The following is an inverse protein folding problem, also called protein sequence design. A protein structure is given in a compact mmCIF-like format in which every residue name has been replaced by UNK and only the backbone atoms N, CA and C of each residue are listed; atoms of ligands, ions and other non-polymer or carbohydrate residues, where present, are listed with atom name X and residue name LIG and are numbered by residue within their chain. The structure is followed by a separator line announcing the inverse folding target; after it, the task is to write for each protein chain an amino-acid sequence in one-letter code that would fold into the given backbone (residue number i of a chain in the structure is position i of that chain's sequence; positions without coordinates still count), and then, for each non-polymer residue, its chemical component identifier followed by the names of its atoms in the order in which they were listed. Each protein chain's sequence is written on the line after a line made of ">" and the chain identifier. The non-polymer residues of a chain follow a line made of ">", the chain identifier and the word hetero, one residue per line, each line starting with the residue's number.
data_IF_848460871098
#
_entry.id   IF_848460871098
#
_cell.length_a   1.000
_cell.length_b   1.000
_cell.length_c   1.000
_cell.angle_alpha   90.00
_cell.angle_beta   90.00
_cell.angle_gamma   90.00
#
_symmetry.space_group_name_H-M   'P 1'
#
loop_
_entity.id
_entity.type
_entity.pdbx_description
1 polymer ?
#
# COMPACT_ATOMS: atom_id res chain seq x y z
N UNK A 1 0.23 15.41 -64.30
CA UNK A 1 -0.22 14.62 -63.41
C UNK A 1 0.85 13.72 -62.50
N UNK A 2 1.72 14.01 -62.04
CA UNK A 2 2.88 13.02 -61.57
C UNK A 2 3.99 12.99 -60.53
N UNK A 3 2.81 14.18 -59.26
CA UNK A 3 3.60 14.18 -57.80
C UNK A 3 2.38 14.12 -57.15
N UNK A 4 1.28 13.37 -57.32
CA UNK A 4 0.46 13.45 -55.96
C UNK A 4 0.49 11.81 -55.46
N UNK A 5 0.94 10.67 -56.24
CA UNK A 5 1.08 9.42 -55.44
C UNK A 5 2.09 9.03 -54.65
N UNK A 6 2.97 9.64 -54.34
CA UNK A 6 4.07 9.54 -53.21
C UNK A 6 3.74 10.49 -51.83
N UNK A 7 2.54 11.01 -51.95
CA UNK A 7 2.62 11.82 -50.31
C UNK A 7 1.55 10.36 -49.89
N UNK A 8 0.67 9.94 -49.89
CA UNK A 8 -0.78 8.85 -49.63
C UNK A 8 -0.03 7.89 -49.12
N UNK A 9 0.93 7.27 -50.19
CA UNK A 9 1.87 5.97 -49.60
C UNK A 9 2.56 5.88 -48.28
N UNK A 10 3.29 7.43 -48.16
CA UNK A 10 3.96 7.51 -46.76
C UNK A 10 3.21 7.64 -45.58
N UNK A 11 1.47 8.33 -45.58
CA UNK A 11 1.16 8.21 -44.35
C UNK A 11 0.09 6.96 -44.32
N UNK A 12 0.10 6.39 -45.22
CA UNK A 12 -0.36 4.79 -45.06
C UNK A 12 1.01 4.27 -44.31
N UNK A 13 1.41 4.27 -44.95
CA UNK A 13 3.01 3.14 -43.90
C UNK A 13 3.68 3.64 -42.88
N UNK A 14 3.28 4.79 -42.54
CA UNK A 14 3.71 5.64 -40.82
C UNK A 14 2.22 5.02 -39.97
N UNK A 15 0.55 4.96 -40.65
CA UNK A 15 0.34 4.40 -40.15
C UNK A 15 -0.23 3.25 -39.08
N UNK A 16 0.56 1.94 -40.04
CA UNK A 16 0.90 0.62 -39.73
C UNK A 16 2.28 0.33 -39.22
N UNK A 17 2.63 1.52 -38.43
CA UNK A 17 3.91 1.13 -37.66
C UNK A 17 3.68 1.70 -36.25
N UNK A 18 2.45 2.38 -35.64
CA UNK A 18 1.79 2.82 -34.71
C UNK A 18 1.24 2.15 -34.28
N UNK A 19 1.34 0.85 -33.91
CA UNK A 19 0.55 0.18 -32.62
C UNK A 19 2.05 -0.67 -32.35
N UNK A 20 2.40 0.21 -31.36
CA UNK A 20 3.20 -0.34 -30.18
C UNK A 20 2.85 -1.09 -29.38
N UNK A 21 2.64 -2.33 -29.87
CA UNK A 21 1.86 -3.31 -28.62
C UNK A 21 1.84 -2.24 -26.94
N UNK A 22 0.97 -1.85 -26.91
CA UNK A 22 0.65 -1.52 -25.51
C UNK A 22 0.92 -2.81 -24.92
N UNK A 23 1.69 -3.14 -23.94
CA UNK A 23 2.20 -4.27 -23.44
C UNK A 23 1.16 -4.39 -22.00
N UNK A 24 0.53 -5.15 -21.95
CA UNK A 24 -1.09 -5.31 -21.13
C UNK A 24 -0.13 -4.69 -19.31
N UNK A 25 -0.33 -4.15 -19.02
CA UNK A 25 0.12 -4.03 -17.54
C UNK A 25 0.43 -5.03 -16.42
N UNK A 26 1.29 -5.00 -16.30
CA UNK A 26 1.49 -6.03 -15.18
C UNK A 26 1.44 -6.06 -13.48
N UNK A 27 0.35 -6.46 -12.79
CA UNK A 27 -0.09 -6.61 -11.43
C UNK A 27 0.74 -8.18 -10.73
N UNK A 28 1.81 -7.65 -10.12
CA UNK A 28 2.66 -8.51 -9.30
C UNK A 28 1.83 -8.42 -7.75
N UNK A 29 1.33 -9.78 -7.25
CA UNK A 29 0.91 -9.48 -5.73
C UNK A 29 2.08 -10.41 -4.84
N UNK A 30 2.51 -10.40 -3.44
CA UNK A 30 3.17 -11.01 -2.72
C UNK A 30 1.79 -12.34 -2.36
N UNK A 31 2.34 -13.10 -2.28
CA UNK A 31 2.30 -14.23 -1.44
C UNK A 31 3.40 -14.92 -0.94
N UNK A 32 4.59 -14.53 -1.07
CA UNK A 32 6.12 -15.20 -0.31
C UNK A 32 6.37 -14.64 0.91
N UNK A 33 5.64 -13.91 1.54
CA UNK A 33 5.96 -13.55 3.22
C UNK A 33 4.58 -13.84 3.99
N UNK A 34 3.58 -15.00 3.58
CA UNK A 34 2.74 -15.42 4.60
C UNK A 34 1.46 -15.18 4.28
N UNK A 35 1.22 -13.80 2.85
CA UNK A 35 0.38 -14.12 2.49
C UNK A 35 -0.82 -14.89 2.28
N UNK A 36 -1.64 -14.44 2.29
CA UNK A 36 -3.32 -15.88 1.29
C UNK A 36 -4.08 -15.58 0.47
N UNK A 37 -4.16 -16.41 -0.63
CA UNK A 37 -4.40 -16.32 -1.86
C UNK A 37 -6.00 -15.75 -1.79
N UNK A 38 -6.42 -15.52 -1.06
CA UNK A 38 -7.95 -15.67 -1.25
C UNK A 38 -8.59 -14.19 -2.08
N UNK A 39 -9.56 -14.67 -2.72
CA UNK A 39 -9.98 -13.97 -3.43
C UNK A 39 -9.12 -13.38 -4.89
N UNK A 40 -8.10 -13.96 -4.88
CA UNK A 40 -6.77 -13.59 -5.90
C UNK A 40 -7.36 -14.26 -7.18
N UNK A 41 -7.42 -15.54 -6.97
CA UNK A 41 -8.44 -16.79 -8.31
C UNK A 41 -9.45 -17.53 -7.74
N UNK A 42 -9.69 -17.77 -7.13
CA UNK A 42 -10.87 -18.10 -6.67
C UNK A 42 -12.38 -17.14 -6.92
N UNK A 43 -12.95 -17.51 -7.00
CA UNK A 43 -14.39 -16.69 -7.17
C UNK A 43 -14.83 -16.13 -5.43
N UNK A 44 -15.50 -15.45 -5.25
CA UNK A 44 -16.17 -15.37 -4.11
C UNK A 44 -17.63 -15.88 -3.98
N UNK A 45 -17.44 -16.94 -2.89
CA UNK A 45 -18.82 -17.73 -2.88
C UNK A 45 -19.49 -16.73 -2.08
N UNK A 46 -20.89 -16.90 -1.82
CA UNK A 46 -21.98 -16.64 -0.15
C UNK A 46 -21.53 -17.47 0.57
N UNK A 47 -21.46 -16.38 1.57
CA UNK A 47 -21.69 -17.33 3.16
C UNK A 47 -22.37 -18.68 2.97
N UNK A 48 -23.60 -18.24 3.54
CA UNK A 48 -24.24 -19.28 3.70
C UNK A 48 -24.83 -20.48 1.68
N UNK A 49 -24.79 -20.06 1.14
CA UNK A 49 -24.67 -21.23 -0.11
C UNK A 49 -23.16 -21.14 -0.57
N UNK A 50 -22.95 -21.81 -0.39
CA UNK A 50 -20.88 -21.53 -1.11
C UNK A 50 -20.70 -22.57 -2.13
N UNK A 51 -22.33 -22.41 -3.34
CA UNK A 51 -22.31 -23.08 -4.40
C UNK A 51 -22.80 -21.46 -5.36
N UNK A 52 -23.27 -20.52 -4.67
CA UNK A 52 -23.61 -19.11 -5.46
C UNK A 52 -22.19 -18.22 -5.44
N UNK A 53 -21.91 -17.99 -6.58
CA UNK A 53 -20.73 -17.39 -6.58
C UNK A 53 -21.32 -16.07 -6.65
N UNK A 54 -21.13 -14.85 -5.78
CA UNK A 54 -21.37 -13.59 -5.81
C UNK A 54 -20.11 -12.28 -6.25
N UNK A 55 -19.25 -12.77 -6.77
CA UNK A 55 -18.36 -11.73 -7.28
C UNK A 55 -17.24 -12.75 -7.90
N UNK A 56 -16.65 -12.49 -9.22
CA UNK A 56 -15.50 -13.29 -9.63
C UNK A 56 -14.19 -13.26 -8.72
N UNK A 57 -13.22 -13.98 -8.81
CA UNK A 57 -11.78 -13.23 -8.46
C UNK A 57 -11.40 -12.36 -9.29
N UNK A 58 -10.05 -11.70 -8.21
CA UNK A 58 -9.36 -10.64 -8.90
C UNK A 58 -8.84 -10.87 -10.23
N UNK A 59 -8.33 -11.52 -10.48
CA UNK A 59 -7.91 -12.07 -11.52
C UNK A 59 -9.09 -12.11 -12.77
N UNK A 60 -10.06 -12.81 -12.51
CA UNK A 60 -11.16 -12.82 -13.77
C UNK A 60 -11.90 -11.64 -13.42
N UNK A 61 -11.95 -10.68 -12.42
CA UNK A 61 -12.75 -9.46 -12.19
C UNK A 61 -12.22 -8.57 -13.14
N UNK A 62 -10.76 -8.42 -13.41
CA UNK A 62 -10.21 -7.32 -13.80
C UNK A 62 -8.86 -7.80 -15.37
N UNK A 63 -9.94 -8.51 -16.00
CA UNK A 63 -9.00 -9.22 -17.15
C UNK A 63 -8.17 -8.89 -18.27
N UNK A 64 -8.77 -7.06 -18.51
CA UNK A 64 -7.41 -6.21 -19.21
C UNK A 64 -6.11 -6.12 -18.47
N UNK A 65 -5.51 -6.42 -17.24
CA UNK A 65 -4.54 -6.44 -16.55
C UNK A 65 -3.81 -8.14 -16.74
N UNK A 66 -2.55 -7.89 -16.73
CA UNK A 66 -1.90 -9.46 -16.88
C UNK A 66 -1.78 -9.81 -15.31
N UNK A 67 -2.02 -10.76 -14.87
CA UNK A 67 -1.76 -11.10 -13.52
C UNK A 67 -0.28 -11.72 -13.36
N UNK A 68 0.35 -11.77 -11.98
CA UNK A 68 1.61 -12.45 -11.50
C UNK A 68 1.62 -12.57 -10.33
N UNK A 69 2.38 -13.43 -9.39
CA UNK A 69 2.82 -13.45 -8.23
C UNK A 69 4.16 -13.92 -7.80
N UNK A 70 4.73 -13.67 -6.72
CA UNK A 70 5.45 -14.03 -6.16
C UNK A 70 5.17 -15.13 -5.03
N UNK A 71 5.58 -16.34 -4.84
CA UNK A 71 5.29 -17.40 -3.64
C UNK A 71 6.44 -18.99 -3.76
N UNK A 72 5.61 -19.42 -2.82
CA UNK A 72 6.91 -20.85 -2.62
C UNK A 72 7.01 -21.27 -3.93
N UNK A 73 5.43 -21.51 -4.63
CA UNK A 73 5.73 -22.45 -6.01
C UNK A 73 4.66 -21.71 -6.97
N UNK A 74 5.06 -22.63 -8.17
CA UNK A 74 4.23 -22.33 -9.37
C UNK A 74 2.59 -22.54 -9.12
N UNK A 75 2.31 -23.41 -8.10
CA UNK A 75 0.62 -24.23 -7.98
C UNK A 75 -0.28 -23.54 -8.81
N UNK A 76 -0.16 -21.65 -8.49
CA UNK A 76 -1.70 -21.03 -8.42
C UNK A 76 -1.67 -20.86 -10.06
N UNK A 77 -0.30 -21.23 -10.87
CA UNK A 77 -0.67 -20.89 -12.65
C UNK A 77 -1.71 -22.14 -12.97
N UNK A 78 -1.49 -23.24 -13.21
CA UNK A 78 -2.38 -24.25 -12.76
C UNK A 78 -4.31 -24.12 -12.86
N UNK A 79 -4.02 -23.73 -11.17
CA UNK A 79 -5.69 -23.67 -10.45
C UNK A 79 -6.03 -22.41 -10.81
N UNK A 80 -5.23 -21.39 -11.67
CA UNK A 80 -5.91 -20.29 -12.11
C UNK A 80 -6.28 -20.57 -13.61
N UNK A 81 -6.32 -21.73 -14.25
CA UNK A 81 -6.19 -21.96 -15.97
C UNK A 81 -5.06 -21.59 -16.89
N UNK A 82 -3.66 -21.18 -16.09
CA UNK A 82 -2.76 -20.09 -16.48
C UNK A 82 -3.34 -18.81 -16.72
N UNK A 83 -4.07 -18.07 -15.78
CA UNK A 83 -4.70 -16.48 -15.78
C UNK A 83 -3.61 -15.49 -15.01
N UNK A 84 -2.80 -16.26 -14.01
CA UNK A 84 -1.91 -16.01 -13.27
C UNK A 84 -0.37 -16.54 -13.27
N UNK A 85 0.60 -15.90 -13.24
CA UNK A 85 1.97 -16.10 -13.89
C UNK A 85 3.07 -15.80 -12.65
N UNK A 86 3.63 -17.09 -12.48
CA UNK A 86 4.31 -16.98 -11.53
C UNK A 86 5.99 -16.56 -11.64
N UNK A 87 6.37 -15.55 -10.80
CA UNK A 87 7.44 -14.92 -11.25
C UNK A 87 8.91 -15.16 -10.33
N UNK A 88 8.53 -16.12 -9.26
CA UNK A 88 9.86 -16.80 -8.20
C UNK A 88 9.29 -16.71 -6.75
N UNK A 89 10.24 -17.09 -5.98
CA UNK A 89 9.85 -16.92 -4.81
C UNK A 89 10.41 -16.09 -3.84
N UNK A 90 11.10 -15.57 -4.09
CA UNK A 90 11.49 -14.19 -3.73
C UNK A 90 11.56 -12.95 -4.67
N UNK A 91 11.41 -11.74 -3.86
CA UNK A 91 11.18 -10.53 -4.63
C UNK A 91 12.60 -9.82 -5.18
N UNK A 92 12.89 -10.37 -6.53
CA UNK A 92 14.24 -9.47 -6.76
C UNK A 92 14.26 -8.35 -7.84
N UNK A 93 14.93 -7.15 -8.20
CA UNK A 93 14.97 -6.80 -9.62
C UNK A 93 14.83 -7.18 -10.30
N UNK A 94 15.06 -8.44 -10.82
CA UNK A 94 15.53 -9.06 -12.24
C UNK A 94 13.91 -9.37 -12.51
N UNK A 95 13.50 -10.26 -11.43
CA UNK A 95 11.98 -11.05 -11.00
C UNK A 95 10.83 -9.59 -11.41
N UNK A 96 11.11 -8.56 -11.21
CA UNK A 96 10.45 -7.18 -10.82
C UNK A 96 10.58 -6.36 -12.34
N UNK A 97 11.47 -6.87 -13.24
CA UNK A 97 11.43 -5.71 -14.52
C UNK A 97 10.39 -5.67 -15.51
N UNK A 98 9.18 -6.62 -15.83
CA UNK A 98 8.56 -6.61 -16.48
C UNK A 98 7.03 -6.70 -15.14
N UNK A 99 7.21 -5.88 -14.10
CA UNK A 99 6.42 -5.57 -13.09
C UNK A 99 5.70 -4.02 -13.41
N UNK A 100 4.42 -3.77 -13.35
CA UNK A 100 3.86 -2.17 -13.52
C UNK A 100 3.24 -1.78 -11.58
N UNK A 101 2.69 -2.72 -11.40
CA UNK A 101 2.32 -2.86 -10.22
C UNK A 101 2.45 -4.00 -9.26
N UNK A 102 2.93 -3.56 -8.24
CA UNK A 102 3.33 -4.62 -7.00
C UNK A 102 2.22 -4.35 -5.75
N UNK A 103 1.26 -5.42 -5.46
CA UNK A 103 0.79 -5.49 -4.26
C UNK A 103 1.36 -6.14 -3.56
N UNK A 104 1.81 -5.94 -1.77
CA UNK A 104 2.03 -6.70 -0.60
C UNK A 104 0.86 -6.33 0.02
N UNK A 105 0.02 -7.63 -0.08
CA UNK A 105 -1.31 -7.98 0.62
C UNK A 105 -1.15 -8.29 2.39
N UNK A 106 -0.93 -7.49 3.46
CA UNK A 106 -0.78 -7.99 4.76
C UNK A 106 0.34 -9.04 4.92
N UNK A 107 1.94 -8.39 4.75
CA UNK A 107 3.11 -9.50 5.03
C UNK A 107 2.75 -10.09 6.47
N UNK A 108 2.63 -10.99 6.78
CA UNK A 108 3.07 -11.59 8.06
C UNK A 108 4.46 -11.71 8.60
N UNK A 109 5.26 -12.45 7.56
CA UNK A 109 6.65 -12.28 7.40
C UNK A 109 7.38 -10.99 6.95
N UNK A 110 8.69 -10.97 7.64
CA UNK A 110 9.54 -9.37 7.15
C UNK A 110 10.08 -10.59 5.94
N UNK A 111 10.14 -9.20 5.18
CA UNK A 111 10.80 -9.03 3.65
C UNK A 111 12.38 -8.78 3.74
N UNK A 112 13.23 -9.34 2.98
CA UNK A 112 14.66 -9.49 3.40
C UNK A 112 14.82 -8.38 3.19
N UNK A 113 16.07 -7.79 3.49
CA UNK A 113 16.76 -6.25 3.23
C UNK A 113 16.94 -6.05 1.87
N UNK A 114 17.30 -7.10 1.14
CA UNK A 114 17.46 -7.16 -0.46
C UNK A 114 16.20 -7.15 -1.35
N UNK A 115 15.13 -7.15 -0.85
CA UNK A 115 14.08 -7.75 -1.52
C UNK A 115 13.39 -6.05 -0.93
N UNK A 116 13.31 -5.35 -0.07
CA UNK A 116 12.86 -4.48 0.05
C UNK A 116 13.81 -3.02 -0.40
N UNK A 117 15.37 -3.43 -1.03
CA UNK A 117 16.04 -2.27 -1.63
C UNK A 117 16.05 -2.93 -3.50
N UNK A 118 15.78 -4.31 -3.56
CA UNK A 118 14.80 -4.22 -5.39
C UNK A 118 13.66 -3.53 -5.70
N UNK A 119 12.54 -3.38 -4.50
CA UNK A 119 11.54 -2.91 -4.51
C UNK A 119 11.82 -1.42 -4.57
N UNK A 120 12.67 -0.61 -3.59
CA UNK A 120 12.98 0.38 -3.85
C UNK A 120 13.72 0.93 -5.50
N UNK A 121 14.44 -0.09 -5.72
CA UNK A 121 15.22 0.44 -6.65
C UNK A 121 14.42 0.34 -7.87
N UNK A 122 13.38 -0.84 -8.44
CA UNK A 122 12.20 -0.67 -9.02
C UNK A 122 11.46 0.24 -9.39
N UNK A 123 10.20 0.96 -7.94
CA UNK A 123 10.05 1.81 -7.26
C UNK A 123 10.38 3.22 -8.12
N UNK A 124 11.78 3.65 -7.78
CA UNK A 124 12.72 4.22 -7.97
C UNK A 124 12.65 4.52 -9.88
N UNK A 125 12.79 3.56 -10.57
CA UNK A 125 12.61 3.17 -11.94
C UNK A 125 11.41 4.43 -12.93
N UNK A 126 10.70 4.55 -11.65
CA UNK A 126 9.53 5.57 -12.21
C UNK A 126 8.47 4.65 -13.18
N UNK A 127 7.20 5.44 -12.98
CA UNK A 127 5.79 4.81 -13.49
C UNK A 127 5.41 3.66 -13.12
N UNK A 128 5.64 3.39 -11.98
CA UNK A 128 5.51 2.31 -10.73
C UNK A 128 4.18 2.69 -9.92
N UNK A 129 3.30 1.61 -9.75
CA UNK A 129 2.95 1.51 -8.34
C UNK A 129 2.73 0.39 -7.42
N UNK A 130 3.01 1.09 -6.03
CA UNK A 130 3.37 0.07 -5.09
C UNK A 130 2.57 0.31 -4.25
N UNK A 131 1.75 -0.52 -4.04
CA UNK A 131 0.37 -0.71 -2.85
C UNK A 131 1.18 -1.88 -1.73
N UNK A 132 0.92 -1.21 -0.58
CA UNK A 132 1.40 -1.72 0.65
C UNK A 132 0.53 -1.99 1.80
N UNK A 133 -0.12 -3.18 1.51
CA UNK A 133 -1.65 -3.12 2.74
C UNK A 133 -0.72 -3.72 4.24
N UNK A 134 -1.35 -3.09 5.67
CA UNK A 134 -0.77 -4.00 6.98
C UNK A 134 -2.06 -4.61 7.39
N UNK A 135 -2.49 -4.63 8.86
CA UNK A 135 -3.25 -5.20 9.91
C UNK A 135 -3.79 -3.63 10.34
N UNK A 136 -4.79 -4.69 11.57
CA UNK A 136 -4.89 -3.73 12.96
C UNK A 136 -3.42 -4.21 14.09
N UNK A 137 -3.60 -3.68 15.50
CA UNK A 137 -2.78 -3.82 16.18
C UNK A 137 -3.39 -4.93 17.10
N UNK A 138 -4.59 -5.93 16.48
CA UNK A 138 -4.93 -6.85 16.97
C UNK A 138 -4.34 -8.13 17.66
N UNK A 139 -3.73 -8.35 18.68
CA UNK A 139 -2.90 -9.37 19.06
C UNK A 139 -1.66 -9.14 18.88
N UNK A 140 -0.90 -10.01 19.06
CA UNK A 140 0.63 -10.59 18.69
C UNK A 140 0.78 -10.23 17.10
N UNK A 141 0.09 -11.06 16.46
CA UNK A 141 0.58 -11.04 15.04
C UNK A 141 -0.09 -9.37 14.32
N UNK A 142 -1.05 -8.91 14.62
CA UNK A 142 -1.70 -7.90 14.19
C UNK A 142 -0.01 -6.67 14.04
N UNK A 143 0.25 -6.49 15.59
CA UNK A 143 1.28 -5.48 15.98
C UNK A 143 2.71 -6.13 15.15
N UNK A 144 2.49 -7.51 14.95
CA UNK A 144 3.53 -8.06 14.00
C UNK A 144 3.68 -7.43 12.29
N UNK A 145 2.54 -7.11 12.01
CA UNK A 145 2.16 -6.80 10.29
C UNK A 145 2.37 -5.13 10.51
N UNK A 146 1.89 -4.75 11.30
CA UNK A 146 2.17 -3.43 11.15
C UNK A 146 3.40 -3.05 11.42
N UNK A 147 4.17 -3.62 11.89
CA UNK A 147 6.33 -3.37 12.26
C UNK A 147 5.96 -3.90 10.94
N UNK A 148 6.26 -5.05 10.32
CA UNK A 148 6.47 -5.34 9.28
C UNK A 148 5.98 -3.97 7.95
N UNK A 149 5.25 -4.13 7.88
CA UNK A 149 4.66 -2.31 7.04
C UNK A 149 5.52 -1.39 7.48
N UNK A 150 5.59 -1.14 8.29
CA UNK A 150 6.56 0.41 8.48
C UNK A 150 7.72 0.07 8.42
N UNK A 151 8.54 -1.42 8.19
CA UNK A 151 9.93 -1.26 8.51
C UNK A 151 9.89 -1.77 6.43
N UNK A 152 8.53 -2.08 5.69
CA UNK A 152 8.87 -1.63 4.20
C UNK A 152 8.74 -0.55 3.83
N UNK A 153 7.51 0.50 4.44
CA UNK A 153 7.64 1.47 4.48
C UNK A 153 9.13 2.81 4.29
N UNK A 154 9.89 2.29 5.64
CA UNK A 154 10.84 3.30 5.47
C UNK A 154 11.88 2.85 4.96
N UNK A 155 12.01 1.24 4.80
CA UNK A 155 13.26 0.93 3.66
C UNK A 155 13.31 1.54 2.17
N UNK A 156 11.64 1.49 1.72
CA UNK A 156 11.98 2.24 0.76
C UNK A 156 12.70 3.28 0.35
N UNK A 157 12.95 4.42 1.37
CA UNK A 157 13.95 5.02 1.18
C UNK A 157 12.74 6.70 0.28
N UNK A 158 11.40 6.43 0.12
CA UNK A 158 10.24 6.82 -0.30
C UNK A 158 8.97 7.54 0.01
N UNK A 159 8.39 8.47 -0.02
CA UNK A 159 7.09 8.75 0.66
C UNK A 159 7.37 8.61 2.23
N UNK A 160 5.67 9.23 2.90
CA UNK A 160 6.06 9.54 3.90
C UNK A 160 4.42 8.77 4.91
N UNK A 161 4.07 7.92 4.05
CA UNK A 161 3.17 7.27 4.67
C UNK A 161 3.32 5.93 5.64
N UNK A 162 2.56 5.60 6.59
CA UNK A 162 3.22 4.96 7.62
C UNK A 162 1.62 4.46 8.16
N UNK A 163 1.48 3.40 9.18
CA UNK A 163 0.60 2.57 9.66
C UNK A 163 0.83 3.00 10.97
N UNK A 164 0.09 3.56 12.03
CA UNK A 164 0.00 3.83 13.12
C UNK A 164 -0.14 2.47 13.93
N UNK A 165 0.09 2.22 15.20
CA UNK A 165 0.31 1.12 15.84
C UNK A 165 -1.40 0.99 16.79
N UNK A 166 -2.37 1.05 16.07
CA UNK A 166 -3.69 0.63 16.23
C UNK A 166 -4.64 0.73 15.35
N UNK A 167 -5.92 0.16 15.60
CA UNK A 167 -7.00 -0.13 14.57
C UNK A 167 -7.73 0.96 14.48
N UNK A 168 -8.73 1.04 13.76
CA UNK A 168 -10.14 1.73 13.54
C UNK A 168 -11.24 0.88 13.85
N UNK A 169 -12.50 1.45 14.55
CA UNK A 169 -13.75 1.11 14.72
C UNK A 169 -14.37 2.12 13.73
N UNK A 170 -15.75 1.97 13.64
CA UNK A 170 -16.78 2.47 13.15
C UNK A 170 -17.84 2.24 13.90
N UNK A 171 -18.50 2.48 14.83
CA UNK A 171 -19.63 2.32 15.85
C UNK A 171 -20.94 2.22 14.74
N UNK A 172 -20.83 2.96 13.74
CA UNK A 172 -21.60 3.63 12.86
C UNK A 172 -22.17 3.11 11.72
N UNK A 173 -21.09 2.95 11.16
CA UNK A 173 -20.96 2.26 9.41
C UNK A 173 -20.07 1.03 9.98
N UNK A 174 -20.94 0.13 10.40
CA UNK A 174 -20.38 -1.59 10.53
C UNK A 174 -21.44 -2.54 10.19
N UNK A 175 -20.78 -4.09 9.80
CA UNK A 175 -20.87 -4.80 9.98
C UNK A 175 -21.07 -5.78 11.30
N UNK A 176 -22.74 -5.37 11.72
CA UNK A 176 -22.39 -5.76 13.38
C UNK A 176 -21.74 -5.30 14.45
N UNK A 177 -20.45 -5.33 14.40
CA UNK A 177 -19.71 -5.02 15.37
C UNK A 177 -18.41 -3.77 14.59
N UNK A 178 -18.33 -2.70 15.76
CA UNK A 178 -17.65 -1.58 14.99
C UNK A 178 -16.48 -1.89 14.19
N UNK A 179 -15.43 -2.98 14.85
CA UNK A 179 -14.09 -3.06 13.92
C UNK A 179 -14.68 -3.65 12.46
N UNK A 180 -15.70 -4.40 12.20
CA UNK A 180 -16.21 -4.56 10.97
C UNK A 180 -16.89 -3.67 10.15
N UNK A 181 -15.63 -2.65 9.71
CA UNK A 181 -15.75 -1.19 9.45
C UNK A 181 -16.58 -1.43 7.97
N UNK A 182 -17.65 -0.94 7.37
CA UNK A 182 -18.16 -0.20 6.09
C UNK A 182 -17.76 0.85 5.42
N UNK A 183 -16.14 1.25 5.42
CA UNK A 183 -15.66 2.50 4.88
C UNK A 183 -16.62 2.76 3.94
N UNK A 184 -16.23 4.42 3.70
CA UNK A 184 -16.27 4.88 2.82
C UNK A 184 -15.66 5.37 1.24
N UNK A 185 -15.31 5.41 0.17
CA UNK A 185 -14.76 5.67 -0.72
C UNK A 185 -14.94 7.27 -1.69
N UNK A 186 -14.36 8.18 -0.40
CA UNK A 186 -13.97 9.52 -0.45
C UNK A 186 -13.19 9.95 -0.90
N UNK A 187 -12.40 10.06 -1.87
CA UNK A 187 -10.83 10.91 -2.40
C UNK A 187 -11.45 12.24 -2.19
N UNK A 188 -10.02 12.49 -1.32
CA UNK A 188 -9.97 14.47 -1.29
C UNK A 188 -10.39 14.67 -2.61
N UNK A 189 -10.88 15.93 -2.94
CA UNK A 189 -11.55 17.09 -3.65
C UNK A 189 -10.03 17.12 -4.88
N UNK A 190 -9.15 17.57 -4.32
CA UNK A 190 -7.75 17.67 -4.92
C UNK A 190 -7.06 16.66 -5.82
N UNK A 191 -7.64 14.80 -5.35
CA UNK A 191 -7.29 13.83 -6.20
C UNK A 191 -7.23 13.92 -7.69
N UNK A 192 -6.05 13.70 -8.22
CA UNK A 192 -6.25 13.83 -9.90
C UNK A 192 -6.93 12.95 -10.29
N UNK A 193 -8.10 12.67 -11.25
CA UNK A 193 -8.37 11.93 -11.77
C UNK A 193 -9.52 10.90 -10.76
N UNK A 194 -10.32 12.07 -9.95
CA UNK A 194 -10.74 11.38 -8.93
C UNK A 194 -12.23 10.44 -9.56
N UNK A 195 -12.66 10.79 -10.70
CA UNK A 195 -13.63 10.10 -11.40
C UNK A 195 -13.77 9.03 -11.73
N UNK A 196 -12.13 8.40 -11.60
CA UNK A 196 -12.18 6.79 -12.22
C UNK A 196 -11.63 6.46 -10.70
N UNK A 197 -11.42 6.76 -9.72
CA UNK A 197 -11.36 5.89 -8.05
C UNK A 197 -13.39 5.89 -7.70
N UNK A 198 -14.18 6.47 -8.30
CA UNK A 198 -15.61 7.09 -7.96
C UNK A 198 -16.40 6.51 -9.04
N UNK A 199 -16.23 5.67 -10.43
CA UNK A 199 -16.32 5.31 -11.51
C UNK A 199 -17.64 3.61 -10.90
N UNK A 200 -18.85 4.19 -11.22
CA UNK A 200 -19.75 3.11 -11.27
C UNK A 200 -19.86 2.07 -9.52
N UNK A 201 -19.47 2.73 -8.61
CA UNK A 201 -19.60 2.52 -7.53
C UNK A 201 -21.07 2.12 -7.15
N UNK A 202 -21.92 1.29 -7.50
CA UNK A 202 -22.76 0.99 -6.99
C UNK A 202 -23.89 0.96 -5.59
N UNK A 203 -22.99 1.05 -4.68
CA UNK A 203 -23.55 0.73 -3.27
C UNK A 203 -22.92 2.25 -2.22
N UNK A 204 -22.53 2.94 -3.11
CA UNK A 204 -22.31 4.32 -2.48
C UNK A 204 -20.98 4.45 -2.13
N UNK A 205 -19.91 3.56 -2.70
CA UNK A 205 -19.02 3.81 -2.41
C UNK A 205 -18.37 3.07 -1.16
N UNK A 206 -19.58 1.57 -0.72
CA UNK A 206 -19.35 1.09 0.39
C UNK A 206 -18.15 0.17 0.28
N UNK A 207 -17.05 0.13 1.11
CA UNK A 207 -16.30 -0.96 1.23
C UNK A 207 -15.93 -1.40 2.94
N UNK A 208 -15.31 -2.85 2.52
CA UNK A 208 -15.55 -3.86 4.07
C UNK A 208 -13.72 -3.31 4.41
N UNK A 209 -13.95 -3.33 5.26
CA UNK A 209 -12.20 -3.01 6.26
C UNK A 209 -12.59 -3.71 7.56
N UNK A 210 -12.16 -4.74 7.66
CA UNK A 210 -11.99 -5.80 8.37
C UNK A 210 -11.31 -6.20 10.33
N UNK A 211 -11.17 -4.71 10.80
CA UNK A 211 -10.50 -4.31 11.73
C UNK A 211 -8.90 -4.06 11.15
N UNK A 212 -9.28 -2.99 10.57
CA UNK A 212 -8.02 -2.71 9.60
C UNK A 212 -7.32 -1.29 10.86
N UNK A 213 -6.23 -1.53 10.32
CA UNK A 213 -5.03 -0.16 10.95
C UNK A 213 -5.43 1.45 10.74
N UNK A 214 -4.64 2.56 10.55
CA UNK A 214 -4.83 3.56 10.74
C UNK A 214 -3.47 4.09 9.91
N UNK A 215 -4.04 4.85 8.81
CA UNK A 215 -3.02 5.38 8.08
C UNK A 215 -2.48 6.98 8.46
N UNK A 216 -1.42 7.40 8.87
CA UNK A 216 -0.43 8.15 9.21
C UNK A 216 1.17 8.96 8.29
N UNK A 217 1.12 9.59 8.93
CA UNK A 217 2.48 9.97 8.23
C UNK A 217 3.72 10.47 9.25
N UNK A 218 5.02 10.40 8.41
CA UNK A 218 6.14 10.74 9.12
C UNK A 218 7.12 11.88 8.63
N UNK A 219 6.91 13.06 9.35
CA UNK A 219 7.50 13.97 8.49
C UNK A 219 9.34 13.97 8.14
N UNK A 220 9.97 14.97 8.35
CA UNK A 220 11.39 14.89 8.00
C UNK A 220 12.18 15.50 8.98
N UNK A 221 11.89 15.48 10.44
CA UNK A 221 11.60 15.30 11.51
C UNK A 221 12.05 13.58 12.12
N UNK A 222 11.10 12.81 11.76
CA UNK A 222 10.88 11.36 11.91
C UNK A 222 9.40 11.47 13.12
N UNK A 223 8.91 12.58 13.23
CA UNK A 223 7.77 13.20 14.15
C UNK A 223 6.65 12.32 13.50
N UNK A 224 5.70 11.60 14.08
CA UNK A 224 4.14 11.06 13.14
C UNK A 224 3.23 11.94 13.38
N UNK A 225 2.50 11.92 12.66
CA UNK A 225 1.48 13.31 12.44
C UNK A 225 0.02 12.33 12.12
N UNK A 226 -1.00 12.45 12.02
CA UNK A 226 -2.61 12.23 11.72
C UNK A 226 -2.57 12.22 10.59
N UNK A 227 -3.28 11.49 9.40
CA UNK A 227 -3.54 11.71 7.64
C UNK A 227 -4.98 12.30 7.89
N UNK A 228 -4.80 13.45 8.19
CA UNK A 228 -6.53 14.19 7.79
C UNK A 228 -6.19 14.86 6.62
N UNK A 229 -7.08 15.66 6.75
CA UNK A 229 -7.88 16.26 5.30
C UNK A 229 -7.21 17.79 5.45
N UNK A 230 -6.66 18.08 6.63
CA UNK A 230 -5.43 19.50 6.51
C UNK A 230 -4.55 19.06 7.49
N UNK A 231 -4.10 17.93 7.27
CA UNK A 231 -3.07 17.33 7.64
C UNK A 231 -2.05 16.19 7.15
N UNK A 232 -1.85 16.46 5.71
CA UNK A 232 -0.98 15.52 4.97
C UNK A 232 -0.18 16.40 4.34
N UNK A 233 1.23 15.37 3.36
CA UNK A 233 2.15 15.16 3.13
C UNK A 233 1.84 15.93 1.58
N UNK A 234 2.67 17.27 0.45
CA UNK A 234 2.04 16.89 -0.10
C UNK A 234 2.01 15.87 -1.36
N UNK A 235 1.10 16.47 -2.27
CA UNK A 235 0.81 14.83 -3.27
C UNK A 235 0.27 13.54 -2.44
N UNK A 236 -0.54 13.99 -1.53
CA UNK A 236 -0.83 12.75 -0.89
C UNK A 236 -2.28 13.24 -0.74
N UNK A 237 -3.17 11.96 -1.13
CA UNK A 237 -4.76 11.83 -1.03
C UNK A 237 -5.33 10.97 -0.13
N UNK A 238 -6.23 11.19 0.45
CA UNK A 238 -6.87 9.96 1.52
C UNK A 238 -7.91 9.84 0.55
N UNK A 239 -8.27 8.15 0.39
CA UNK A 239 -9.35 7.54 -1.04
C UNK A 239 -10.11 6.72 -0.28
N UNK A 240 -9.91 6.13 1.06
CA UNK A 240 -11.01 5.73 2.00
C UNK A 240 -10.95 5.87 3.63
N UNK A 241 -12.00 6.57 3.88
CA UNK A 241 -12.38 6.88 5.12
C UNK A 241 -13.45 6.38 6.06
N UNK A 242 -12.69 6.20 7.38
CA UNK A 242 -14.32 6.13 8.03
C UNK A 242 -15.60 7.21 8.09
N UNK A 243 -16.68 6.98 8.61
CA UNK A 243 -17.45 8.19 9.21
C UNK A 243 -16.97 9.16 10.04
N UNK A 244 -17.58 10.11 10.43
CA UNK A 244 -17.32 11.20 12.11
C UNK A 244 -17.29 10.52 12.91
N UNK A 245 -18.07 9.11 13.49
CA UNK A 245 -18.03 8.72 14.30
C UNK A 245 -16.85 7.58 14.38
N UNK A 246 -15.98 7.41 13.75
CA UNK A 246 -14.93 6.60 13.91
C UNK A 246 -14.01 6.78 14.79
N UNK A 247 -13.43 5.52 15.47
CA UNK A 247 -12.97 5.79 16.83
C UNK A 247 -11.81 4.55 16.66
N UNK A 248 -11.04 5.52 17.31
CA UNK A 248 -8.81 4.70 17.58
C UNK A 248 -9.14 3.96 18.54
N UNK A 249 -8.64 2.51 18.48
CA UNK A 249 -8.40 1.63 19.53
C UNK A 249 -7.80 0.65 19.60
N UNK A 250 -6.92 1.17 20.96
CA UNK A 250 -5.64 0.44 21.18
C UNK A 250 -6.12 -0.92 21.70
N UNK A 251 -5.39 -1.98 20.89
CA UNK A 251 -6.15 -3.42 21.30
C UNK A 251 -4.69 -4.13 21.58
N UNK A 252 -3.49 -3.61 21.48
CA UNK A 252 -1.77 -4.22 22.43
C UNK A 252 -0.71 -3.06 21.75
N UNK A 253 -0.30 -3.23 23.13
CA UNK A 253 1.12 -2.83 23.56
C UNK A 253 2.31 -2.73 21.84
N UNK A 254 2.93 -1.56 21.97
CA UNK A 254 3.01 -0.65 22.39
C UNK A 254 2.03 0.44 21.42
N UNK A 255 1.65 1.69 22.32
CA UNK A 255 0.42 2.14 22.08
C UNK A 255 0.65 3.12 20.07
N UNK A 256 -0.08 3.88 19.75
CA UNK A 256 -0.02 4.33 18.87
C UNK A 256 0.54 5.94 18.74
N UNK A 257 1.03 6.30 18.35
CA UNK A 257 2.21 7.58 17.82
C UNK A 257 1.33 8.67 17.40
N UNK A 258 0.99 8.40 15.98
CA UNK A 258 0.29 9.51 15.65
C UNK A 258 -1.11 9.91 16.22
N UNK A 259 -2.09 8.81 16.34
CA UNK A 259 -3.52 8.96 17.06
C UNK A 259 -3.31 9.05 18.62
N UNK A 260 -4.83 9.13 19.22
CA UNK A 260 -4.74 8.52 20.41
C UNK A 260 -5.71 7.83 20.51
N UNK A 261 -5.47 6.57 21.51
CA UNK A 261 -6.99 5.83 21.89
C UNK A 261 -8.11 6.65 22.31
N UNK A 262 -9.19 6.33 22.04
CA UNK A 262 -10.55 6.62 21.88
C UNK A 262 -11.01 7.99 21.29
N UNK A 263 -10.04 8.58 20.68
CA UNK A 263 -10.27 9.78 19.32
C UNK A 263 -11.44 8.97 18.72
N UNK A 264 -12.36 10.09 18.09
CA UNK A 264 -13.28 9.80 17.80
C UNK A 264 -13.47 10.97 16.28
N UNK A 265 -13.52 10.71 15.06
CA UNK A 265 -13.38 11.50 13.93
C UNK A 265 -13.77 10.35 12.53
N UNK A 266 -13.03 11.32 11.51
CA UNK A 266 -12.97 11.24 10.15
C UNK A 266 -11.34 10.05 9.91
N UNK A 267 -11.27 9.00 10.14
CA UNK A 267 -9.57 8.52 10.05
C UNK A 267 -9.19 8.03 8.70
N UNK A 268 -8.08 7.81 8.16
CA UNK A 268 -7.89 7.73 6.45
C UNK A 268 -7.57 5.91 6.86
N UNK A 269 -8.03 5.15 6.18
CA UNK A 269 -8.21 3.32 6.13
C UNK A 269 -7.08 3.41 4.85
N UNK A 270 -7.16 4.30 4.07
CA UNK A 270 -6.31 4.32 2.44
C UNK A 270 -6.02 5.35 1.97
N UNK A 271 -4.41 6.15 1.79
CA UNK A 271 -4.17 6.74 0.97
C UNK A 271 -3.67 6.56 -0.06
N UNK A 272 -3.06 7.31 -1.04
CA UNK A 272 -2.52 7.48 -1.94
C UNK A 272 -1.25 8.59 -2.65
N UNK A 273 0.11 8.61 -2.11
CA UNK A 273 0.89 9.74 -2.59
C UNK A 273 1.29 9.49 -3.97
N UNK A 274 1.47 10.51 -4.62
CA UNK A 274 2.78 10.51 -5.91
C UNK A 274 3.73 11.20 -5.30
N UNK A 275 4.99 9.82 -5.67
CA UNK A 275 5.98 9.98 -5.56
C UNK A 275 6.86 10.83 -6.59
N UNK A 276 7.35 12.01 -6.72
CA UNK A 276 8.14 12.78 -8.08
C UNK A 276 9.49 11.87 -7.57
N UNK A 277 10.40 11.56 -9.02
CA UNK A 277 11.47 10.80 -8.77
C UNK A 277 12.47 11.80 -9.64
N UNK A 278 13.91 11.42 -9.73
CA UNK A 278 15.05 12.36 -9.49
C UNK A 278 15.39 12.46 -11.52
N UNK A 279 14.59 10.86 -11.83
CA UNK A 279 14.50 11.06 -13.40
C UNK A 279 13.31 11.61 -14.03
N UNK A 280 12.86 12.79 -13.57
CA UNK A 280 11.64 13.25 -14.04
C UNK A 280 10.14 12.49 -14.16
N UNK A 281 10.03 11.33 -13.54
CA UNK A 281 9.21 10.81 -13.69
C UNK A 281 8.73 10.45 -12.41
N UNK A 282 6.89 10.17 -12.36
CA UNK A 282 6.93 9.61 -10.70
C UNK A 282 6.43 8.30 -10.37
N UNK A 283 5.91 7.41 -9.63
CA UNK A 283 5.37 6.67 -9.24
C UNK A 283 4.37 6.96 -7.98
N UNK A 284 3.54 6.20 -7.62
CA UNK A 284 2.25 5.66 -6.84
C UNK A 284 2.74 5.01 -5.72
N UNK A 285 3.16 5.39 -4.52
CA UNK A 285 2.61 4.38 -3.23
C UNK A 285 1.38 4.61 -2.79
N UNK A 286 0.81 3.50 -2.46
CA UNK A 286 -0.65 3.13 -1.61
C UNK A 286 -0.12 2.89 -0.59
N UNK A 287 -1.44 3.35 0.69
CA UNK A 287 -0.77 2.49 2.15
C UNK A 287 -2.25 1.86 2.28
N UNK A 288 -3.06 1.01 2.99
CA UNK A 288 -3.78 0.99 3.22
C UNK A 288 -3.71 -0.07 4.31
N UNK A 289 -4.59 -0.19 5.74
CA UNK A 289 -4.91 -0.41 6.80
C UNK A 289 -5.15 -2.34 6.21
N UNK A 290 -5.99 -2.09 5.41
CA UNK A 290 -6.03 -3.78 5.23
C UNK A 290 -5.73 -3.94 3.56
N UNK A 291 -6.25 -5.30 3.20
CA UNK A 291 -5.49 -5.66 1.92
C UNK A 291 -6.48 -5.73 0.86
N UNK A 292 -6.47 -5.71 -0.63
CA UNK A 292 -7.54 -6.39 -1.03
C UNK A 292 -7.73 -7.65 -1.33
N UNK A 293 -6.67 -8.28 -0.87
CA UNK A 293 -6.59 -10.28 -1.18
C UNK A 293 -6.27 -10.49 -0.30
N UNK A 294 -6.59 -11.92 -0.04
CA UNK A 294 -5.92 -12.77 1.15
C UNK A 294 -6.08 -12.61 2.64
N UNK A 295 -6.24 -11.35 3.24
CA UNK A 295 -7.09 -11.28 4.79
C UNK A 295 -8.21 -12.00 4.86
N UNK A 296 -8.59 -12.21 5.97
CA UNK A 296 -9.80 -13.01 6.91
C UNK A 296 -10.76 -12.62 5.81
N UNK A 297 -10.97 -11.35 5.67
CA UNK A 297 -12.33 -10.81 4.70
C UNK A 297 -11.49 -9.63 4.28
N UNK A 298 -11.09 -9.94 2.99
CA UNK A 298 -10.26 -8.44 2.20
C UNK A 298 -11.44 -7.44 1.75
N UNK A 299 -10.67 -6.85 0.87
CA UNK A 299 -11.45 -5.30 0.16
C UNK A 299 -12.76 -5.77 -0.69
N UNK A 300 -12.06 -6.45 -1.19
CA UNK A 300 -12.73 -7.14 -2.30
C UNK A 300 -13.53 -8.10 -1.97
N UNK A 301 -14.21 -7.92 -0.98
CA UNK A 301 -15.75 -8.26 -0.43
C UNK A 301 -16.62 -7.74 -1.36
N UNK A 302 -17.56 -8.03 -1.98
CA UNK A 302 -18.60 -7.48 -2.71
C UNK A 302 -20.03 -7.65 -1.50
N UNK A 303 -19.94 -8.47 -0.30
CA UNK A 303 -21.10 -8.39 0.23
C UNK A 303 -20.66 -9.20 1.63
N UNK A 304 -20.78 -8.68 3.04
CA UNK A 304 -20.76 -8.34 4.19
C UNK A 304 -22.18 -8.44 5.49
N UNK A 305 -22.29 -9.97 5.87
CA UNK A 305 -23.59 -9.57 6.63
C UNK A 305 -24.80 -8.91 6.22
N UNK A 306 -25.28 -9.10 4.69
CA UNK A 306 -26.34 -8.61 4.26
C UNK A 306 -25.66 -6.98 3.53
N UNK A 307 -25.18 -6.36 3.93
CA UNK A 307 -24.77 -5.42 3.09
C UNK A 307 -24.45 -5.67 2.14
N UNK A 308 -24.58 -4.90 1.03
CA UNK A 308 -23.88 -5.16 -0.46
C UNK A 308 -22.97 -3.85 -0.71
N UNK A 309 -21.63 -4.35 -0.89
CA UNK A 309 -20.51 -3.45 -1.24
C UNK A 309 -19.72 -3.05 -2.75
N UNK A 310 -19.29 -2.01 -2.75
CA UNK A 310 -18.84 -2.10 -3.93
C UNK A 310 -16.73 -2.73 -3.84
N UNK A 311 -16.42 -3.21 -2.85
CA UNK A 311 -15.32 -3.83 -3.01
C UNK A 311 -14.93 -4.31 -4.77
N UNK A 312 -15.09 -5.20 -5.59
CA UNK A 312 -14.51 -5.57 -6.23
C UNK A 312 -14.20 -4.11 -7.88
N UNK A 313 -15.79 -3.00 -7.47
CA UNK A 313 -15.41 -2.28 -8.60
C UNK A 313 -14.22 -0.80 -7.78
N UNK A 314 -14.42 -1.17 -6.89
CA UNK A 314 -13.32 0.15 -6.06
C UNK A 314 -11.75 -0.89 -6.45
N UNK A 315 -11.38 -1.77 -6.23
CA UNK A 315 -9.85 -2.36 -6.64
C UNK A 315 -9.94 -2.45 -7.79
N UNK A 316 -10.62 -2.73 -8.80
CA UNK A 316 -10.39 -2.43 -10.25
C UNK A 316 -10.64 -0.72 -10.12
N UNK A 317 -11.57 0.14 -10.07
CA UNK A 317 -11.01 1.46 -9.97
C UNK A 317 -9.52 2.04 -9.80
N UNK A 318 -9.19 1.76 -8.50
CA UNK A 318 -7.87 2.13 -7.77
C UNK A 318 -6.75 1.82 -8.40
N UNK A 319 -6.44 0.46 -8.94
CA UNK A 319 -5.45 0.10 -10.14
C UNK A 319 -5.61 0.74 -11.43
N UNK A 320 -6.67 0.77 -11.88
CA UNK A 320 -6.69 1.45 -13.28
C UNK A 320 -6.53 3.23 -13.08
N UNK A 321 -6.85 3.90 -11.93
CA UNK A 321 -6.53 4.93 -11.41
C UNK A 321 -5.02 5.03 -11.77
N UNK A 322 -4.47 4.78 -10.31
CA UNK A 322 -2.81 4.49 -10.19
C UNK A 322 -2.24 4.28 -11.26
N UNK A 323 -2.49 3.38 -12.15
CA UNK A 323 -1.88 3.26 -13.46
C UNK A 323 -2.12 4.31 -14.66
N UNK A 324 -3.26 4.97 -14.67
CA UNK A 324 -3.28 5.84 -15.16
C UNK A 324 -2.65 7.49 -15.07
N UNK A 325 -2.31 8.02 -13.43
CA UNK A 325 -1.84 8.70 -13.05
C UNK A 325 -0.19 8.59 -13.15
N UNK A 326 0.80 7.46 -13.43
CA UNK A 326 1.80 7.30 -13.75
C UNK A 326 2.39 7.45 -14.76
N UNK A 327 1.06 6.82 -15.82
CA UNK A 327 1.17 6.85 -17.14
C UNK A 327 1.48 8.14 -17.85
N UNK A 328 0.51 9.47 -17.40
CA UNK A 328 0.39 10.97 -17.65
C UNK A 328 1.84 11.25 -17.51
N UNK A 329 2.63 10.92 -16.94
CA UNK A 329 3.92 11.61 -16.96
C UNK A 329 4.90 11.79 -18.07
N UNK A 330 4.67 10.81 -18.80
CA UNK A 330 4.90 11.01 -20.59
C UNK A 330 4.74 11.75 -21.32
N UNK A 331 3.85 12.50 -21.32
CA UNK A 331 2.45 13.76 -22.13
C UNK A 331 3.89 14.79 -22.27
N UNK A 332 4.40 15.38 -21.40
CA UNK A 332 4.98 17.01 -21.47
C UNK A 332 6.40 17.38 -22.24
N UNK A 333 5.91 16.24 -23.28
CA UNK A 333 7.43 16.96 -24.45
C UNK A 333 7.11 18.34 -24.62
N UNK A 334 7.28 19.33 -24.21
CA UNK A 334 7.98 20.80 -24.67
C UNK A 334 7.64 20.79 -26.03
N UNK A 335 6.78 21.19 -27.07
CA UNK A 335 6.95 21.09 -28.62
C UNK A 335 7.51 22.22 -28.22
N UNK A 336 8.53 22.58 -28.54
CA UNK A 336 9.02 23.98 -29.20
C UNK A 336 9.25 24.24 -30.50
N UNK A 337 7.96 24.79 -30.65
CA UNK A 337 7.68 25.03 -32.27
C UNK A 337 8.88 26.06 -32.52
N UNK A 338 9.80 26.24 -32.98
CA UNK A 338 10.86 26.58 -33.66
C UNK A 338 10.47 27.28 -34.98
N UNK A 339 9.62 28.68 -34.41
CA UNK A 339 9.43 29.40 -35.45
C UNK A 339 10.37 29.63 -36.69
N UNK A 340 10.77 29.21 -37.50
CA UNK A 340 12.24 29.79 -38.50
C UNK A 340 11.74 30.84 -39.23
N UNK A 341 11.72 32.21 -38.72
CA UNK A 341 11.37 33.67 -39.52
C UNK A 341 11.80 33.48 -40.61
N UNK A 342 11.97 33.01 -42.06
CA UNK A 342 12.93 33.27 -43.10
C UNK A 342 12.77 34.82 -43.32
N UNK A 343 13.84 35.80 -42.77
CA UNK A 343 14.28 37.02 -42.53
C UNK A 343 14.89 36.88 -44.52
N UNK A 344 13.89 37.45 -45.80
CA UNK A 344 14.27 37.94 -47.01
C UNK A 344 15.60 38.89 -46.87
N UNK A 345 16.88 38.89 -46.84
CA UNK A 345 17.41 40.26 -47.26
C UNK A 345 18.07 40.48 -48.13
N UNK A 346 17.41 41.92 -48.67
CA UNK A 346 17.61 42.31 -49.98
C UNK A 346 19.26 43.37 -49.70
N UNK A 347 19.75 42.55 -50.15
CA UNK A 347 20.83 43.58 -50.71
C UNK A 347 20.96 44.78 -51.35
N UNK A 348 21.25 45.77 -50.81
CA UNK A 348 21.75 47.20 -51.58
C UNK A 348 23.37 47.29 -51.52
N UNK A 349 23.81 47.20 -52.41
CA UNK A 349 25.16 47.25 -52.86
C UNK A 349 25.92 48.85 -52.53
N UNK A 350 25.93 49.42 -51.47
CA UNK A 350 26.31 50.88 -51.55
C UNK A 350 28.05 50.78 -51.29
N UNK A 351 29.07 51.24 -52.27
CA UNK A 351 30.15 50.95 -52.50
C UNK A 351 30.92 52.89 -51.28
N UNK A 352 31.49 52.54 -50.29
CA UNK A 352 32.23 53.71 -49.73
C UNK A 352 33.39 53.05 -49.12
N UNK A 353 34.11 54.19 -49.48
CA UNK A 353 35.90 54.06 -49.35
C UNK A 353 35.80 54.56 -47.98
N UNK A 354 36.94 53.71 -47.25
CA UNK A 354 37.31 54.36 -45.66
C UNK A 354 38.87 53.89 -45.86
N UNK A 355 39.26 55.09 -45.59
CA UNK A 355 41.00 54.71 -44.88
C UNK A 355 41.83 53.88 -44.24
N UNK A 356 42.33 52.92 -43.82
CA UNK A 356 43.26 52.44 -43.39
C UNK A 356 44.16 53.26 -42.15
N UNK A 357 43.38 53.37 -40.80
CA UNK A 357 44.55 53.71 -39.40
C UNK A 357 44.69 52.50 -38.65
N UNK A 358 45.96 52.09 -38.16
CA UNK A 358 46.59 51.22 -37.73
C UNK A 358 46.57 51.99 -36.21
N UNK A 359 45.87 51.19 -35.23
CA UNK A 359 46.06 51.56 -33.56
C UNK A 359 46.17 49.87 -32.94
N UNK A 360 47.48 49.52 -32.81
CA UNK A 360 47.11 48.56 -31.71
C UNK A 360 46.79 48.60 -30.14
N UNK A 361 45.80 47.72 -29.68
CA UNK A 361 45.59 47.30 -28.20
C UNK A 361 46.40 46.37 -27.80
N UNK A 362 46.92 47.12 -26.59
CA UNK A 362 47.73 46.73 -25.39
C UNK A 362 47.06 45.33 -24.60
N UNK A 363 47.34 44.40 -24.69
CA UNK A 363 47.39 43.34 -24.22
C UNK A 363 47.20 43.64 -22.63
N UNK A 364 46.24 43.75 -21.89
CA UNK A 364 46.21 43.53 -20.27
C UNK A 364 45.62 41.91 -19.42
N UNK A 365 46.43 41.60 -18.64
CA UNK A 365 46.57 40.33 -17.80
C UNK A 365 46.03 40.72 -17.04
N UNK A 366 44.37 40.32 -16.71
CA UNK A 366 43.81 40.25 -15.47
C UNK A 366 44.27 38.63 -14.65
N UNK A 367 45.19 39.01 -13.55
CA UNK A 367 45.50 38.09 -12.57
C UNK A 367 44.17 37.69 -11.47
N UNK A 368 43.69 36.59 -11.61
CA UNK A 368 42.24 36.75 -10.88
C UNK A 368 42.78 35.52 -9.73
N UNK A 369 43.46 36.48 -8.65
CA UNK A 369 43.48 35.58 -7.18
C UNK A 369 42.14 34.80 -6.16
N UNK A 370 41.80 33.39 -6.28
CA UNK A 370 41.02 33.10 -5.45
C UNK A 370 41.94 32.43 -4.24
N UNK A 371 40.97 33.00 -3.07
CA UNK A 371 40.80 32.88 -1.83
C UNK A 371 40.57 31.82 -1.41
N UNK A 372 41.06 30.75 -0.69
CA UNK A 372 40.44 29.39 -0.88
C UNK A 372 39.89 29.43 0.75
N UNK A 373 38.55 28.98 1.39
CA UNK A 373 38.32 29.08 2.59
C UNK A 373 39.16 27.75 3.10
N UNK A 374 39.91 28.34 4.03
CA UNK A 374 40.48 27.43 5.20
C UNK A 374 39.66 26.83 6.59
N UNK A 375 38.82 26.24 6.29
CA UNK A 375 37.58 25.11 7.25
C UNK A 375 38.31 25.10 8.93
N UNK A 376 38.61 25.86 9.94
CA UNK A 376 39.57 25.67 11.01
C UNK A 376 38.54 24.31 12.11
N UNK A 377 38.96 22.80 12.22
CA UNK A 377 38.31 21.61 12.19
C UNK A 377 38.97 22.19 14.23
N UNK A 378 37.89 22.39 14.71
CA UNK A 378 38.35 22.49 16.61
C UNK A 378 37.79 21.35 16.94
N UNK A 379 39.50 20.29 17.29
CA UNK A 379 38.87 18.90 18.20
C UNK A 379 38.90 19.11 19.55
N UNK A 380 37.89 18.90 20.56
CA UNK A 380 37.60 18.90 21.66
C UNK A 380 37.52 17.50 21.90
N UNK A 381 38.93 17.22 22.53
CA UNK A 381 39.32 16.21 23.08
C UNK A 381 38.54 15.92 24.88
N UNK A 382 37.07 15.28 24.74
CA UNK A 382 36.67 15.10 26.11
C UNK A 382 37.28 13.88 26.52
N UNK A 383 38.36 13.89 27.88
CA UNK A 383 38.45 12.69 28.20
C UNK A 383 37.07 11.74 28.69
N UNK A 384 37.23 10.47 28.82
CA UNK A 384 36.48 9.14 29.18
C UNK A 384 36.64 9.41 30.86
N UNK A 385 35.16 9.83 31.29
CA UNK A 385 34.99 9.66 32.72
C UNK A 385 34.19 8.52 33.57
N UNK A 386 35.09 7.46 34.06
CA UNK A 386 34.73 5.98 34.55
C UNK A 386 33.82 6.30 35.89
N UNK A 387 32.75 6.36 35.24
CA UNK A 387 31.86 6.26 36.47
C UNK A 387 31.43 4.46 36.46
N UNK A 388 32.29 4.12 37.83
CA UNK A 388 32.09 2.61 38.23
C UNK A 388 30.51 3.04 39.50
N UNK A 389 29.37 2.26 38.34
CA UNK A 389 27.85 2.10 39.34
C UNK A 389 28.35 0.86 39.62
N UNK A 390 28.63 1.08 40.76
CA UNK A 390 28.02 -0.44 41.78
C UNK A 390 26.59 -1.27 41.70
N UNK A 391 26.76 -2.16 40.76
CA UNK A 391 25.35 -3.07 40.75
C UNK A 391 25.24 -3.86 42.39
N UNK A 392 24.28 -3.44 43.05
CA UNK A 392 24.28 -4.30 44.26
C UNK A 392 22.81 -5.06 43.97
N UNK A 393 24.07 -6.72 43.61
CA UNK A 393 22.69 -7.64 43.43
C UNK A 393 21.68 -7.96 45.16
N UNK A 394 20.44 -7.73 44.97
CA UNK A 394 19.57 -8.16 45.74
C UNK A 394 18.95 -9.53 45.36
N UNK A 395 19.78 -10.65 45.95
CA UNK A 395 18.76 -11.94 45.70
C UNK A 395 17.66 -12.10 46.64
N UNK A 396 16.67 -12.23 45.95
CA UNK A 396 15.61 -12.38 46.63
C UNK A 396 14.83 -14.01 45.94
N UNK A 397 15.48 -14.58 47.21
CA UNK A 397 14.51 -16.23 46.85
C UNK A 397 13.09 -15.95 46.78
N UNK A 398 12.09 -16.51 45.64
CA UNK A 398 11.05 -16.89 45.73
C UNK A 398 10.63 -18.36 46.11
N UNK A 399 10.26 -18.41 46.52
CA UNK A 399 10.00 -20.18 46.69
C UNK A 399 9.23 -20.75 45.79
N UNK A 400 9.78 -21.62 45.23
CA UNK A 400 9.05 -22.95 44.26
C UNK A 400 8.05 -23.47 44.87
N UNK A 401 6.72 -23.31 43.86
CA UNK A 401 5.85 -24.01 44.39
C UNK A 401 5.81 -25.28 43.14
N UNK A 402 5.97 -26.09 44.14
CA UNK A 402 5.74 -27.25 43.17
C UNK A 402 4.66 -27.94 42.04
N UNK A 403 4.42 -27.31 41.64
CA UNK A 403 3.02 -28.28 40.75
C UNK A 403 3.68 -29.66 40.21
N UNK A 404 2.32 -30.36 41.04
CA UNK A 404 2.38 -32.09 40.83
C UNK A 404 1.52 -32.15 39.77
N UNK A 405 2.39 -32.82 38.41
CA UNK A 405 0.86 -32.69 37.56
C UNK A 405 0.18 -34.24 37.52
N UNK A 406 -0.31 -34.49 37.89
CA UNK A 406 -1.44 -35.52 37.51
C UNK A 406 -1.70 -36.17 36.21
N UNK A 407 -1.08 -36.99 35.61
CA UNK A 407 -1.58 -37.68 34.49
C UNK A 407 -3.01 -38.34 34.40
N UNK A 408 -3.86 -37.99 34.33
CA UNK A 408 -5.00 -38.81 34.01
C UNK A 408 -5.13 -39.27 32.35
N UNK A 409 -4.73 -40.55 32.57
CA UNK A 409 -4.85 -41.63 31.47
C UNK A 409 -6.34 -41.69 31.14
N UNK A 410 -6.96 -41.04 29.98
CA UNK A 410 -8.12 -41.25 29.78
C UNK A 410 -7.93 -42.35 28.50
N UNK A 411 -9.15 -43.13 28.96
CA UNK A 411 -9.42 -44.64 28.58
C UNK A 411 -10.30 -44.17 27.06
N UNK A 412 -10.11 -43.89 25.77
CA UNK A 412 -11.17 -44.03 24.60
C UNK A 412 -11.34 -45.20 24.74
N UNK A 413 -12.55 -45.81 24.42
CA UNK A 413 -13.43 -47.11 24.56
C UNK A 413 -14.35 -46.45 23.00
N UNK A 414 -13.92 -47.06 21.76
CA UNK A 414 -14.66 -46.89 20.95
C UNK A 414 -16.71 -47.54 20.72
N UNK A 415 -17.05 -47.06 20.75
CA UNK A 415 -18.40 -47.38 20.43
C UNK A 415 -19.24 -46.38 18.99
N UNK A 416 -19.51 -47.56 17.76
CA UNK A 416 -19.75 -46.68 16.79
C UNK A 416 -21.29 -46.10 17.20
N UNK A 417 -21.97 -45.32 16.61
CA UNK A 417 -22.95 -45.11 15.95
C UNK A 417 -24.07 -43.57 15.81
N UNK A 418 -23.80 -43.17 14.71
CA UNK A 418 -25.07 -42.47 14.53
C UNK A 418 -25.47 -40.74 15.46
N UNK A 419 -25.44 -39.72 14.41
CA UNK A 419 -26.48 -38.91 14.24
C UNK A 419 -26.22 -37.83 15.37
N UNK A 420 -26.25 -36.51 14.54
CA UNK A 420 -26.82 -35.16 14.64
C UNK A 420 -26.85 -34.02 16.07
N UNK A 421 -27.16 -33.06 15.32
CA UNK A 421 -27.04 -31.80 15.81
C UNK A 421 -26.04 -30.78 16.68
N UNK A 422 -25.55 -29.95 16.64
CA UNK A 422 -24.87 -29.10 17.33
C UNK A 422 -25.67 -27.73 17.65
N UNK A 423 -26.36 -27.64 18.55
CA UNK A 423 -26.46 -26.11 18.35
C UNK A 423 -26.67 -25.42 19.76
N UNK A 424 -25.49 -24.70 20.70
CA UNK A 424 -25.98 -24.62 21.98
C UNK A 424 -27.11 -23.03 22.10
N UNK A 425 -27.94 -23.52 22.78
CA UNK A 425 -28.91 -22.36 23.54
C UNK A 425 -29.33 -23.37 24.68
N UNK A 426 -29.27 -21.94 25.81
CA UNK A 426 -29.99 -22.03 26.55
C UNK A 426 -30.92 -23.00 27.29
N UNK A 427 -31.03 -22.72 28.68
CA UNK A 427 -31.98 -23.29 29.44
C UNK A 427 -32.09 -22.60 30.84
N UNK A 428 -32.88 -21.69 31.17
CA UNK A 428 -33.32 -20.83 32.50
C UNK A 428 -33.48 -21.44 33.42
N UNK A 429 -33.20 -21.86 34.83
CA UNK A 429 -34.00 -21.37 36.51
C UNK A 429 -35.06 -22.34 36.81
N UNK A 430 -35.05 -22.68 38.19
CA UNK A 430 -36.31 -22.92 38.83
C UNK A 430 -37.15 -24.13 38.97
N UNK A 431 -36.98 -25.01 40.13
CA UNK A 431 -38.48 -24.83 41.07
C UNK A 431 -38.16 -26.18 41.72
N UNK A 432 -38.58 -26.22 42.77
CA UNK A 432 -39.39 -27.22 44.10
C UNK A 432 -38.41 -28.14 45.15
N UNK A 433 -38.46 -27.32 46.19
CA UNK A 433 -38.35 -27.87 47.49
C UNK A 433 -39.73 -28.28 47.63
N UNK A 434 -40.10 -29.91 48.05
CA UNK A 434 -39.90 -29.78 49.66
C UNK A 434 -39.43 -31.13 50.12
N UNK A 435 -38.65 -31.17 51.15
CA UNK A 435 -39.58 -32.30 52.44
C UNK A 435 -38.46 -31.74 53.98
N UNK A 436 -39.87 -32.21 54.63
CA UNK A 436 -39.50 -32.04 56.21
C UNK A 436 -39.23 -33.16 56.64
N UNK A 437 -38.79 -33.11 58.00
CA UNK A 437 -38.54 -33.87 58.93
C UNK A 437 -37.85 -34.78 59.35
N UNK A 438 -36.93 -34.81 60.71
CA UNK A 438 -36.98 -35.17 61.63
C UNK A 438 -35.47 -35.95 62.16
N UNK A 439 -34.56 -35.72 63.28
CA UNK A 439 -35.24 -35.56 64.60
C UNK A 439 -33.49 -35.47 64.97
N UNK A 440 -33.78 -34.65 66.20
CA UNK A 440 -33.07 -34.21 67.29
C UNK A 440 -32.00 -35.68 67.52
N UNK A 441 -31.43 -35.45 68.21
CA UNK A 441 -30.93 -34.31 69.45
C UNK A 441 -29.48 -33.73 69.03
#
# INVERSE_FOLDING_TARGET
>A
MRGLGFLIAAVVLLGLLGSAMVSATTVAVDLAHGENAKYLIEPVTDYNNKSKIIAPSIVDGIPDLTWAYFGANDSLVSASGNKIHYLGSNITLESLAGVDVLILGQPSQPLSPEEIQAISRWFAGGNKVLWIAGDSDYGSAGVQRQNITNTILEGLGYGNLRLDLCSVEDPSSNAKAGFRVIANVVPDVDTPFLSEITKNLSNGGKVLYHGPGVVAWVDENGNWHPLTGTSKPPLTYRIVVTTENGKIVENSDPPAVAYKANETGVFTLLAAQLVPLDNGKKSVLIVSGESPYGDYEPTWSPLYYGINLDGPQFVTNILHWAILVVSESETTTTTTTTTTTTTTTTTTTTTTTTKTTTTTPKTTTTTTTTTQPTTTTTTTTTAPTTTTTQSTTTTTTRPTTTTTTTTTTTTTTTTSGGGGICGPAAIIGLAVAPLLLRRRE
#
